data_IF_576973424458
#
_entry.id   IF_576973424458
#
_cell.length_a   1.000
_cell.length_b   1.000
_cell.length_c   1.000
_cell.angle_alpha   90.00
_cell.angle_beta   90.00
_cell.angle_gamma   90.00
#
_symmetry.space_group_name_H-M   'P 1'
#
loop_
_entity.id
_entity.type
_entity.pdbx_description
1 polymer ?
#
# COMPACT_ATOMS: atom_id res chain seq x y z
N UNK A 1 -5.69 1.80 -21.39
CA UNK A 1 -5.25 0.31 -21.61
C UNK A 1 -6.69 -0.12 -20.78
N UNK A 2 -6.57 -1.54 -21.22
CA UNK A 2 -7.80 -2.63 -20.78
C UNK A 2 -7.16 -3.78 -19.58
N UNK A 3 -6.94 -3.74 -18.38
CA UNK A 3 -6.44 -4.73 -17.73
C UNK A 3 -7.43 -5.98 -17.27
N UNK A 4 -7.43 -6.94 -17.96
CA UNK A 4 -7.79 -7.74 -17.51
C UNK A 4 -7.39 -8.56 -16.01
N UNK A 5 -7.86 -9.49 -15.12
CA UNK A 5 -6.99 -10.16 -14.09
C UNK A 5 -7.98 -10.91 -13.05
N UNK A 6 -7.54 -11.74 -12.15
CA UNK A 6 -8.44 -12.26 -11.51
C UNK A 6 -7.80 -12.03 -9.49
N UNK A 7 -8.73 -11.80 -8.52
CA UNK A 7 -8.85 -12.09 -7.77
C UNK A 7 -9.17 -13.40 -7.07
N UNK A 8 -8.59 -14.25 -6.55
CA UNK A 8 -8.79 -15.37 -5.97
C UNK A 8 -9.77 -15.86 -7.52
N UNK A 9 -11.19 -16.73 -6.89
CA UNK A 9 -11.71 -17.16 -8.34
C UNK A 9 -11.91 -15.97 -9.30
N UNK A 10 -12.87 -14.79 -9.19
CA UNK A 10 -13.54 -13.67 -9.17
C UNK A 10 -12.51 -12.96 -10.97
N UNK A 11 -13.16 -12.98 -11.73
CA UNK A 11 -12.56 -12.59 -12.33
C UNK A 11 -13.16 -10.88 -12.85
N UNK A 12 -12.01 -10.20 -13.08
CA UNK A 12 -11.94 -8.49 -12.88
C UNK A 12 -11.47 -7.98 -13.67
N UNK A 13 -12.16 -6.68 -14.55
CA UNK A 13 -11.89 -6.10 -15.63
C UNK A 13 -11.24 -4.67 -15.00
N UNK A 14 -10.25 -4.25 -15.48
CA UNK A 14 -10.04 -2.64 -15.26
C UNK A 14 -9.54 -1.97 -15.89
N UNK A 15 -10.17 -0.90 -16.30
CA UNK A 15 -9.84 0.09 -17.43
C UNK A 15 -9.20 0.94 -16.21
N UNK A 16 -8.04 1.67 -17.43
CA UNK A 16 -6.81 2.43 -16.77
C UNK A 16 -6.73 3.59 -17.88
N UNK A 17 -6.69 5.01 -18.05
CA UNK A 17 -6.67 5.65 -18.62
C UNK A 17 -4.96 6.55 -17.86
N UNK A 18 -4.35 6.83 -19.31
CA UNK A 18 -3.27 7.27 -18.68
C UNK A 18 -3.04 8.41 -19.93
N UNK A 19 -2.19 9.65 -19.18
CA UNK A 19 -1.79 10.43 -20.19
C UNK A 19 -0.54 9.95 -21.05
N UNK A 20 -0.28 10.76 -22.22
CA UNK A 20 0.66 10.53 -23.35
C UNK A 20 2.38 10.47 -22.51
N UNK A 21 2.63 11.00 -21.53
CA UNK A 21 3.97 11.09 -20.63
C UNK A 21 3.70 9.52 -19.97
N UNK A 22 2.56 9.05 -19.53
CA UNK A 22 2.66 8.18 -18.28
C UNK A 22 2.72 6.94 -19.17
N UNK A 23 2.11 6.71 -20.67
CA UNK A 23 2.61 5.82 -21.86
C UNK A 23 4.36 5.70 -21.88
N UNK A 24 4.33 6.63 -22.42
CA UNK A 24 6.30 6.99 -22.40
C UNK A 24 7.02 6.46 -21.59
N UNK A 25 6.76 6.25 -20.22
CA UNK A 25 7.23 5.94 -18.79
C UNK A 25 6.61 4.57 -19.17
N UNK A 26 5.44 3.68 -19.29
CA UNK A 26 5.22 2.81 -19.30
C UNK A 26 6.12 2.03 -20.70
N UNK A 27 6.62 2.59 -21.33
CA UNK A 27 7.52 1.73 -22.64
C UNK A 27 9.25 1.83 -22.19
N UNK A 28 9.39 2.46 -21.27
CA UNK A 28 10.75 2.54 -21.06
C UNK A 28 10.83 1.07 -19.92
N UNK A 29 10.01 0.99 -19.41
CA UNK A 29 10.02 -0.36 -18.29
C UNK A 29 10.10 -1.75 -19.41
N UNK A 30 9.77 -1.96 -20.65
CA UNK A 30 9.83 -2.68 -20.87
C UNK A 30 10.88 -3.33 -22.17
N UNK A 31 11.64 -2.18 -22.57
CA UNK A 31 13.01 -2.17 -23.10
C UNK A 31 13.96 -2.23 -21.76
N UNK A 32 14.20 -3.40 -20.93
CA UNK A 32 15.32 -3.79 -20.38
C UNK A 32 16.26 -4.98 -20.97
N UNK A 33 16.58 -4.50 -21.94
CA UNK A 33 17.99 -5.63 -22.19
C UNK A 33 19.01 -5.80 -20.96
N UNK A 34 18.99 -6.98 -20.84
CA UNK A 34 19.91 -7.63 -19.63
C UNK A 34 21.35 -7.50 -19.78
N UNK A 35 21.84 -6.11 -19.29
CA UNK A 35 23.03 -6.01 -19.41
C UNK A 35 23.57 -6.15 -18.16
N UNK A 36 24.44 -6.98 -17.95
CA UNK A 36 25.35 -7.03 -16.70
C UNK A 36 25.98 -6.10 -17.05
N UNK A 37 25.80 -4.50 -16.06
CA UNK A 37 26.71 -3.83 -15.49
C UNK A 37 27.20 -3.40 -14.14
N UNK A 38 28.16 -3.92 -13.62
CA UNK A 38 28.68 -3.30 -12.08
C UNK A 38 28.41 -1.96 -11.46
N UNK A 39 27.85 -1.90 -10.90
CA UNK A 39 28.49 -0.35 -9.84
C UNK A 39 27.79 0.32 -10.34
N UNK A 40 26.36 0.63 -9.82
CA UNK A 40 25.82 2.14 -10.01
C UNK A 40 24.64 1.67 -8.42
N UNK A 41 25.10 2.53 -7.35
CA UNK A 41 24.20 2.17 -6.20
C UNK A 41 22.85 3.11 -6.91
N UNK A 42 22.14 2.70 -7.50
CA UNK A 42 20.67 3.31 -7.96
C UNK A 42 19.59 3.94 -6.37
N UNK A 43 19.97 4.70 -6.06
CA UNK A 43 19.43 5.14 -4.55
C UNK A 43 18.09 5.93 -5.28
N UNK A 44 17.12 3.98 -4.85
CA UNK A 44 15.72 3.87 -5.13
C UNK A 44 15.47 5.29 -4.05
N UNK A 45 14.89 6.46 -4.49
CA UNK A 45 13.92 7.16 -4.04
C UNK A 45 12.78 6.55 -3.24
N UNK A 46 12.69 6.16 -1.94
CA UNK A 46 11.79 5.76 -1.18
C UNK A 46 10.32 6.23 -1.77
N UNK A 47 9.53 5.29 -2.39
CA UNK A 47 8.61 6.01 -3.27
C UNK A 47 7.56 6.03 -1.78
N UNK A 48 6.74 7.67 -1.94
CA UNK A 48 6.40 8.00 -0.69
C UNK A 48 5.41 7.35 -0.23
N UNK A 49 4.45 5.75 -0.76
CA UNK A 49 3.66 5.11 -0.29
C UNK A 49 4.63 4.23 0.82
N UNK A 50 5.65 3.93 0.38
CA UNK A 50 6.70 3.00 1.07
C UNK A 50 7.41 3.27 2.64
N UNK A 51 7.51 4.86 2.56
CA UNK A 51 7.56 5.30 3.68
C UNK A 51 6.28 5.86 4.47
N UNK A 52 5.18 6.25 4.11
CA UNK A 52 3.83 6.13 4.79
C UNK A 52 3.49 5.06 5.30
N UNK A 53 3.92 3.40 4.46
CA UNK A 53 3.34 2.50 4.75
C UNK A 53 4.35 1.56 5.98
N UNK A 54 5.33 2.12 6.21
CA UNK A 54 6.18 2.06 7.44
C UNK A 54 6.22 2.38 8.17
N UNK A 55 5.80 4.04 7.93
CA UNK A 55 5.12 4.53 9.74
C UNK A 55 3.88 3.95 10.17
N UNK A 56 2.70 3.73 8.94
CA UNK A 56 1.61 3.20 9.62
C UNK A 56 1.50 1.67 10.42
N UNK A 57 2.64 0.74 10.02
CA UNK A 57 2.99 -0.48 10.87
C UNK A 57 3.69 0.09 12.05
N UNK A 58 4.59 1.37 11.97
CA UNK A 58 4.52 1.92 13.34
C UNK A 58 4.01 2.22 14.41
N UNK A 59 2.94 2.74 14.28
CA UNK A 59 1.39 3.24 14.75
C UNK A 59 1.31 2.37 15.49
N UNK A 60 0.88 1.48 14.96
CA UNK A 60 0.01 -0.22 15.39
C UNK A 60 0.88 -0.64 16.45
N UNK A 61 2.66 -0.79 15.70
CA UNK A 61 3.54 -1.68 16.69
C UNK A 61 3.59 -0.74 17.92
N UNK A 62 3.65 0.36 17.99
CA UNK A 62 3.68 0.99 19.13
C UNK A 62 2.30 1.23 20.52
N UNK A 63 1.16 1.38 19.59
CA UNK A 63 -0.03 1.20 20.33
C UNK A 63 -0.05 -0.71 20.84
N UNK A 64 0.75 -1.80 19.82
CA UNK A 64 -0.11 -3.19 20.57
C UNK A 64 -0.92 -3.25 19.65
N UNK A 65 -2.16 -2.52 19.80
CA UNK A 65 -3.67 -2.78 20.09
C UNK A 65 -4.33 -1.31 19.67
N UNK A 66 -5.59 -0.96 18.59
CA UNK A 66 -6.22 -0.06 18.25
C UNK A 66 -7.36 -0.25 17.88
N UNK A 67 -8.60 0.54 18.40
CA UNK A 67 -9.82 0.18 17.34
C UNK A 67 -9.41 1.03 15.72
N UNK A 68 -10.63 -0.07 15.58
CA UNK A 68 -10.82 1.03 13.81
C UNK A 68 -10.50 2.07 13.77
N UNK A 69 -11.63 2.67 14.17
CA UNK A 69 -11.95 4.44 14.24
C UNK A 69 -10.57 5.10 14.54
N UNK A 70 -9.76 4.76 15.85
CA UNK A 70 -9.04 5.53 16.25
C UNK A 70 -7.67 5.11 15.07
N UNK A 71 -7.65 4.01 15.06
CA UNK A 71 -6.17 3.73 13.88
C UNK A 71 -6.49 4.55 12.61
N UNK A 72 -7.67 4.73 11.97
CA UNK A 72 -8.45 5.56 10.76
C UNK A 72 -7.34 6.87 11.00
N UNK A 73 -7.68 7.82 12.29
CA UNK A 73 -7.70 8.91 12.35
C UNK A 73 -6.30 9.55 12.40
N UNK A 74 -5.62 8.79 12.99
CA UNK A 74 -3.84 8.43 12.68
C UNK A 74 -3.56 8.59 11.71
N UNK A 75 -3.74 7.84 11.07
CA UNK A 75 -3.65 7.37 9.79
C UNK A 75 -3.62 8.21 8.64
N UNK A 76 -4.95 8.77 8.97
CA UNK A 76 -5.38 10.13 8.15
C UNK A 76 -4.52 11.27 8.46
N UNK A 77 -4.30 11.80 9.56
CA UNK A 77 -3.18 12.68 10.13
C UNK A 77 -2.19 12.06 9.45
N UNK A 78 -1.38 10.82 9.38
CA UNK A 78 0.20 10.74 8.51
C UNK A 78 0.11 10.81 7.34
N UNK A 79 -0.96 10.44 6.76
CA UNK A 79 -1.11 10.45 4.81
C UNK A 79 -1.86 11.95 4.67
N UNK A 80 -2.22 12.79 5.28
CA UNK A 80 -2.64 13.65 4.80
C UNK A 80 -3.66 13.93 4.38
N UNK A 81 -4.51 12.74 3.96
CA UNK A 81 -5.70 12.68 3.70
C UNK A 81 -6.59 11.32 4.29
N UNK A 82 -8.13 11.56 4.19
CA UNK A 82 -8.98 10.68 4.26
C UNK A 82 -8.73 9.26 3.32
N UNK A 83 -8.89 9.84 1.92
CA UNK A 83 -8.56 8.72 1.08
C UNK A 83 -7.01 7.79 1.66
N UNK A 84 -5.90 8.82 1.73
CA UNK A 84 -4.60 7.79 1.63
C UNK A 84 -4.92 7.16 3.12
N UNK A 85 -5.44 7.49 4.13
CA UNK A 85 -5.67 7.14 5.34
C UNK A 85 -6.48 5.48 5.32
N UNK A 86 -6.87 5.50 4.36
CA UNK A 86 -8.22 4.47 3.87
C UNK A 86 -8.08 3.15 3.81
N UNK A 87 -6.62 3.79 2.27
CA UNK A 87 -5.57 2.78 2.01
C UNK A 87 -4.30 1.95 2.59
N UNK A 88 -4.07 2.63 3.73
CA UNK A 88 -3.09 2.30 4.50
C UNK A 88 -4.02 1.01 5.94
N UNK A 89 -5.08 1.79 6.19
CA UNK A 89 -5.86 1.09 6.93
C UNK A 89 -6.60 -0.54 6.33
N UNK A 90 -6.62 -0.44 5.00
CA UNK A 90 -6.95 -1.49 4.30
C UNK A 90 -5.49 -2.76 3.98
N UNK A 91 -4.50 -1.66 3.70
CA UNK A 91 -3.48 -2.65 3.38
C UNK A 91 -2.43 -3.39 5.11
N UNK A 92 -2.88 -2.41 6.19
CA UNK A 92 -2.94 -2.74 7.61
C UNK A 92 -3.54 -4.50 7.52
N UNK A 93 -4.68 -4.60 7.60
CA UNK A 93 -5.75 -5.47 7.86
C UNK A 93 -5.40 -6.89 6.81
N UNK A 94 -4.44 -6.60 6.11
CA UNK A 94 -3.99 -7.44 4.97
C UNK A 94 -2.47 -8.03 5.40
N UNK A 95 -2.14 -7.26 6.06
CA UNK A 95 -0.30 -7.66 6.75
C UNK A 95 -1.04 -8.92 7.70
N UNK A 96 0.57 -9.97 7.63
CA UNK A 96 0.39 -11.32 7.99
C UNK A 96 1.01 -10.47 9.72
N UNK A 97 0.90 -9.33 10.10
CA UNK A 97 1.50 -8.81 11.20
C UNK A 97 0.73 -7.91 12.06
N UNK A 98 -0.68 -8.05 11.44
CA UNK A 98 -1.72 -7.44 11.92
C UNK A 98 -2.86 -8.16 12.19
N UNK A 99 -3.69 -8.79 13.14
CA UNK A 99 -4.64 -9.86 13.54
C UNK A 99 -5.57 -8.50 13.49
N UNK A 100 -6.54 -8.60 13.06
CA UNK A 100 -8.00 -8.45 13.12
C UNK A 100 -9.15 -8.74 13.94
N UNK A 101 -9.81 -8.27 14.84
CA UNK A 101 -11.12 -8.86 15.73
C UNK A 101 -12.12 -7.88 15.78
N UNK A 102 -13.21 -8.65 15.38
CA UNK A 102 -14.58 -7.89 15.83
C UNK A 102 -14.86 -7.48 16.74
N UNK A 103 -14.89 -6.89 17.32
CA UNK A 103 -15.23 -6.15 18.64
C UNK A 103 -16.73 -5.66 18.28
N UNK A 104 -17.80 -5.51 19.61
CA UNK A 104 -18.79 -5.13 19.39
C UNK A 104 -19.61 -3.71 18.89
N UNK A 105 -18.59 -2.44 19.19
CA UNK A 105 -18.83 -1.21 18.57
C UNK A 105 -17.68 -1.28 16.99
N UNK A 106 -16.58 -1.54 16.97
CA UNK A 106 -15.50 -1.76 15.87
C UNK A 106 -14.65 -2.45 16.12
N UNK A 107 -14.17 -2.79 14.82
CA UNK A 107 -12.87 -4.21 14.97
C UNK A 107 -11.86 -3.54 15.95
N UNK A 108 -11.28 -4.54 16.50
CA UNK A 108 -9.67 -3.61 17.19
C UNK A 108 -8.67 -4.83 16.16
N UNK A 109 -7.59 -3.98 15.86
CA UNK A 109 -6.45 -4.07 15.08
C UNK A 109 -5.36 -4.58 16.10
N UNK A 110 -5.09 -5.99 16.16
CA UNK A 110 -3.43 -6.62 17.19
C UNK A 110 -2.42 -6.10 16.84
N UNK A 111 -1.55 -5.37 16.94
CA UNK A 111 -0.18 -5.88 16.07
C UNK A 111 0.22 -7.81 16.87
N UNK A 112 0.85 -8.15 15.64
CA UNK A 112 1.27 -10.09 16.15
C UNK A 112 2.57 -10.51 15.66
N UNK A 113 3.37 -9.25 15.11
CA UNK A 113 4.86 -9.37 14.49
C UNK A 113 5.53 -8.09 14.67
#
# INVERSE_FOLDING_TARGET
MRIRGQIGDWPVDLTIELEPEEWAQLGRQIDVPVVAQAGATAVVAPRQDDGQWTAAREVLRLAGQMSGPELLDRLEGLAGSAAAGKRLLVRLRHSSEVKVESGVDAPVYHWVG
#
